data_IF_056278981351
#
_entry.id   IF_056278981351
#
_cell.length_a   1.000
_cell.length_b   1.000
_cell.length_c   1.000
_cell.angle_alpha   90.00
_cell.angle_beta   90.00
_cell.angle_gamma   90.00
#
_symmetry.space_group_name_H-M   'P 1'
#
loop_
_entity.id
_entity.type
_entity.pdbx_description
1 polymer ?
#
# COMPACT_ATOMS: atom_id res chain seq x y z
N UNK A 1 -9.39 29.29 53.18
CA UNK A 1 -9.62 30.60 53.46
C UNK A 1 -8.00 30.85 54.39
N UNK A 2 -7.00 30.98 53.76
CA UNK A 2 -6.84 31.81 52.35
C UNK A 2 -5.33 31.64 52.12
N UNK A 3 -4.65 31.73 50.49
CA UNK A 3 -3.19 31.47 50.40
C UNK A 3 -2.78 33.29 50.25
N UNK A 4 -1.84 32.98 50.30
CA UNK A 4 -1.11 34.42 49.79
C UNK A 4 -0.50 35.35 50.26
N UNK A 5 0.88 35.48 51.10
CA UNK A 5 1.49 36.34 50.88
C UNK A 5 2.41 36.11 50.65
N UNK A 6 2.74 36.20 49.16
CA UNK A 6 4.51 36.02 48.33
C UNK A 6 4.90 37.39 47.95
N UNK A 7 5.75 38.20 48.40
CA UNK A 7 6.05 39.61 47.74
C UNK A 7 6.25 39.71 46.83
N UNK A 8 5.29 39.61 45.76
CA UNK A 8 5.50 40.04 44.18
C UNK A 8 5.99 41.35 43.79
N UNK A 9 7.22 40.95 43.06
CA UNK A 9 8.13 41.72 42.26
C UNK A 9 7.43 42.93 41.82
N UNK A 10 6.30 43.72 41.37
CA UNK A 10 5.36 44.30 40.92
C UNK A 10 5.69 45.80 40.45
N UNK A 11 5.99 45.86 39.19
CA UNK A 11 6.23 47.27 38.44
C UNK A 11 4.51 47.76 38.35
N UNK A 12 4.31 48.18 38.95
CA UNK A 12 3.28 49.69 38.36
C UNK A 12 3.78 50.34 37.15
N UNK A 13 2.21 50.82 36.45
CA UNK A 13 2.37 50.86 35.09
C UNK A 13 2.12 52.42 34.84
N UNK A 14 3.11 53.45 34.44
CA UNK A 14 2.90 54.85 35.18
C UNK A 14 2.17 55.24 33.80
N UNK A 15 0.89 55.24 33.07
CA UNK A 15 -0.13 55.75 32.00
C UNK A 15 -1.57 54.94 32.48
N UNK A 16 -1.66 53.70 33.00
CA UNK A 16 -3.06 53.64 33.78
C UNK A 16 -2.75 53.17 35.21
N UNK A 17 -2.13 53.07 35.61
CA UNK A 17 -1.91 52.70 37.53
C UNK A 17 -1.76 51.66 37.76
N UNK A 18 -1.94 50.58 36.79
CA UNK A 18 -2.26 48.93 37.01
C UNK A 18 -1.31 48.29 37.29
N UNK A 19 -0.86 47.79 38.42
CA UNK A 19 -0.20 46.55 38.77
C UNK A 19 0.63 45.41 37.80
N UNK A 20 1.18 45.54 37.21
CA UNK A 20 1.90 44.16 36.45
C UNK A 20 3.47 43.63 36.74
N UNK A 21 3.09 42.32 36.71
CA UNK A 21 4.34 41.45 37.16
C UNK A 21 5.66 41.92 36.29
N UNK A 22 7.06 41.73 36.96
CA UNK A 22 8.42 42.15 37.13
C UNK A 22 8.56 41.84 35.39
N UNK A 23 7.94 41.26 34.58
CA UNK A 23 8.41 40.72 33.37
C UNK A 23 7.52 40.91 32.01
N UNK A 24 6.66 41.56 32.39
CA UNK A 24 5.46 42.22 31.58
C UNK A 24 6.06 43.11 30.35
N UNK A 25 6.06 42.76 29.55
CA UNK A 25 6.08 43.47 28.00
C UNK A 25 5.27 44.43 27.39
N UNK A 26 3.78 44.17 28.03
CA UNK A 26 2.75 44.85 27.54
C UNK A 26 1.70 45.33 28.91
N UNK A 27 1.52 46.27 28.79
CA UNK A 27 0.32 46.74 29.59
C UNK A 27 -1.23 45.86 28.94
N UNK A 28 -1.79 44.75 29.46
CA UNK A 28 -2.93 44.74 29.03
C UNK A 28 -4.17 45.21 28.89
N UNK A 29 -4.06 46.85 29.87
CA UNK A 29 -4.96 47.83 30.08
C UNK A 29 -5.21 49.06 29.21
N UNK A 30 -4.25 49.94 29.27
CA UNK A 30 -3.89 51.07 28.50
C UNK A 30 -2.88 50.43 26.81
N UNK A 31 -2.35 49.10 26.71
CA UNK A 31 -1.91 48.59 25.26
C UNK A 31 -0.14 49.13 25.01
N UNK A 32 0.39 50.01 26.42
CA UNK A 32 1.29 50.20 26.01
C UNK A 32 2.60 49.12 25.90
N UNK A 33 3.53 49.30 25.61
CA UNK A 33 4.95 48.07 25.49
C UNK A 33 5.80 49.21 26.85
N UNK A 34 6.65 47.99 27.26
CA UNK A 34 7.77 48.28 27.79
C UNK A 34 8.96 47.58 27.28
N UNK A 35 10.14 48.52 26.64
CA UNK A 35 10.47 48.18 26.18
C UNK A 35 12.18 47.82 27.12
N UNK A 36 11.83 46.81 28.03
CA UNK A 36 12.89 46.55 29.20
C UNK A 36 13.03 44.93 28.84
N UNK A 37 13.99 44.41 27.99
CA UNK A 37 14.06 43.46 28.19
C UNK A 37 14.83 42.68 29.66
N UNK A 38 14.06 41.78 30.04
CA UNK A 38 14.47 41.02 31.51
C UNK A 38 15.96 41.38 31.71
N UNK A 39 16.75 41.82 32.73
CA UNK A 39 18.32 41.55 32.87
C UNK A 39 17.76 40.51 33.66
N UNK A 40 18.77 39.53 32.80
CA UNK A 40 18.80 37.73 33.69
C UNK A 40 19.20 38.32 35.10
N UNK A 41 18.38 37.58 35.62
CA UNK A 41 18.76 37.53 37.24
C UNK A 41 20.19 36.58 37.43
N UNK A 42 20.89 37.43 38.11
CA UNK A 42 22.56 36.95 38.84
C UNK A 42 22.41 35.49 38.64
N UNK A 43 22.96 34.39 38.11
CA UNK A 43 23.84 33.29 38.25
C UNK A 43 25.01 33.38 39.33
N UNK A 44 24.52 32.57 40.04
CA UNK A 44 25.69 31.86 40.77
C UNK A 44 27.17 31.92 40.19
N UNK A 45 28.40 32.72 40.94
CA UNK A 45 29.99 32.48 40.55
C UNK A 45 30.65 31.31 40.24
N UNK A 46 29.74 29.99 39.44
CA UNK A 46 30.17 28.88 39.28
C UNK A 46 31.18 29.28 38.29
N UNK A 47 32.76 29.25 38.30
CA UNK A 47 33.08 29.34 38.23
C UNK A 47 33.34 28.58 36.95
N UNK A 48 32.55 28.88 35.71
CA UNK A 48 32.12 28.17 34.62
C UNK A 48 34.26 28.06 33.80
N UNK A 49 34.30 26.85 33.78
CA UNK A 49 35.49 26.61 33.53
C UNK A 49 35.36 26.90 31.90
N UNK A 50 35.66 28.25 31.54
CA UNK A 50 35.33 28.50 29.99
C UNK A 50 35.47 27.18 29.06
N UNK A 51 34.45 26.62 28.33
CA UNK A 51 34.19 25.38 27.06
C UNK A 51 35.45 26.74 26.05
N UNK A 52 36.51 26.14 25.66
CA UNK A 52 37.44 27.03 24.88
C UNK A 52 36.18 26.86 23.66
N UNK A 53 36.04 27.56 23.01
CA UNK A 53 35.10 28.30 21.77
C UNK A 53 36.34 27.77 20.54
N UNK A 54 35.88 25.83 20.42
CA UNK A 54 36.59 25.46 19.31
C UNK A 54 35.31 26.06 18.49
N UNK A 55 35.52 26.97 17.71
CA UNK A 55 34.93 27.28 16.77
C UNK A 55 35.77 26.78 15.81
N UNK A 56 35.17 24.88 15.78
CA UNK A 56 35.82 24.61 14.80
C UNK A 56 36.01 25.22 12.98
N UNK A 57 36.90 25.75 12.94
CA UNK A 57 37.34 26.75 12.09
C UNK A 57 36.09 26.11 10.69
N UNK A 58 35.37 26.67 10.27
CA UNK A 58 35.05 26.38 8.89
C UNK A 58 35.63 25.92 8.23
N UNK A 59 37.21 25.65 7.86
CA UNK A 59 37.77 25.24 6.93
C UNK A 59 37.95 23.66 7.20
N UNK A 60 37.83 23.44 8.76
CA UNK A 60 38.10 22.42 9.09
C UNK A 60 36.76 20.99 8.95
N UNK A 61 35.57 22.32 9.40
CA UNK A 61 34.48 21.27 9.53
C UNK A 61 34.15 20.78 7.62
N UNK A 62 34.49 21.88 7.01
CA UNK A 62 34.86 21.53 5.23
C UNK A 62 35.52 20.67 5.04
N UNK A 63 36.62 20.61 5.65
CA UNK A 63 37.26 19.23 5.51
C UNK A 63 37.29 17.86 5.48
N UNK A 64 36.51 17.86 7.32
CA UNK A 64 36.04 16.91 7.87
C UNK A 64 35.06 16.33 6.78
N UNK A 65 34.20 17.06 6.51
CA UNK A 65 32.88 16.64 5.29
C UNK A 65 33.38 15.78 4.36
N UNK A 66 34.00 17.01 3.89
CA UNK A 66 34.30 16.25 2.61
C UNK A 66 35.61 15.04 2.69
N UNK A 67 35.91 15.15 3.25
CA UNK A 67 36.38 13.36 4.29
C UNK A 67 35.68 12.35 4.17
N UNK A 68 34.77 12.40 5.05
CA UNK A 68 33.34 11.59 5.50
C UNK A 68 32.74 11.10 4.01
N UNK A 69 32.16 12.39 3.22
CA UNK A 69 31.77 12.25 1.90
C UNK A 69 32.45 10.90 0.86
N UNK A 70 33.93 11.63 1.07
CA UNK A 70 35.07 10.72 -0.20
C UNK A 70 35.01 8.94 0.71
N UNK A 71 35.06 9.04 1.70
CA UNK A 71 35.04 7.45 2.78
C UNK A 71 34.02 7.17 2.33
N UNK A 72 32.39 7.56 2.22
CA UNK A 72 31.16 6.79 2.07
C UNK A 72 31.47 6.94 0.69
N UNK A 73 31.52 7.57 -0.30
CA UNK A 73 31.23 7.30 -1.90
C UNK A 73 32.56 5.84 -2.34
N UNK A 74 33.27 6.51 -1.58
CA UNK A 74 34.29 5.34 -1.88
C UNK A 74 34.47 3.95 -1.68
N UNK A 75 32.95 4.03 -0.24
CA UNK A 75 33.25 2.39 0.13
C UNK A 75 32.05 1.79 -0.54
N UNK A 76 31.13 2.87 -1.19
CA UNK A 76 29.95 2.83 -1.87
C UNK A 76 30.44 2.19 -3.29
N UNK A 77 31.34 2.71 -3.96
CA UNK A 77 31.76 2.64 -5.08
C UNK A 77 32.62 1.39 -5.35
N UNK A 78 33.52 0.94 -3.96
CA UNK A 78 34.40 -0.32 -3.92
C UNK A 78 33.45 -1.50 -3.95
N UNK A 79 32.04 -1.71 -3.20
CA UNK A 79 31.16 -2.17 -3.15
C UNK A 79 30.73 -2.67 -4.23
N UNK A 80 29.88 -1.31 -4.82
CA UNK A 80 29.27 -1.39 -6.38
C UNK A 80 30.32 -2.15 -7.67
N UNK A 81 31.67 -1.59 -7.54
CA UNK A 81 32.79 -2.40 -8.45
C UNK A 81 32.97 -3.78 -8.25
N UNK A 82 32.99 -4.40 -7.06
CA UNK A 82 33.39 -5.19 -6.73
C UNK A 82 32.21 -6.54 -6.55
N UNK A 83 30.87 -6.27 -7.19
CA UNK A 83 28.98 -6.59 -6.52
C UNK A 83 29.00 -7.05 -8.36
N UNK A 84 30.02 -6.33 -9.37
CA UNK A 84 29.85 -6.24 -10.89
C UNK A 84 28.38 -6.16 -11.50
N UNK A 85 27.45 -5.49 -10.43
CA UNK A 85 26.29 -4.99 -10.83
C UNK A 85 25.75 -3.65 -11.64
N UNK A 86 27.27 -3.48 -12.73
CA UNK A 86 27.50 -2.21 -13.34
C UNK A 86 26.91 -2.84 -14.61
N UNK A 87 26.90 -4.26 -15.15
CA UNK A 87 26.23 -4.70 -16.15
C UNK A 87 25.70 -5.53 -15.57
N UNK A 88 24.55 -6.19 -14.87
CA UNK A 88 23.77 -6.95 -15.06
C UNK A 88 23.27 -7.11 -16.55
N UNK A 89 23.40 -7.83 -16.99
CA UNK A 89 23.57 -8.07 -18.40
C UNK A 89 21.83 -8.14 -18.78
N UNK A 90 21.02 -6.69 -18.83
CA UNK A 90 19.48 -7.35 -19.43
C UNK A 90 19.38 -8.67 -20.11
N UNK A 91 18.58 -9.42 -19.65
CA UNK A 91 18.37 -10.72 -20.74
C UNK A 91 17.72 -10.08 -21.55
N UNK A 92 18.59 -9.96 -23.31
CA UNK A 92 17.90 -10.34 -24.04
C UNK A 92 16.26 -10.93 -24.03
N UNK A 93 15.39 -9.94 -24.79
CA UNK A 93 14.18 -10.98 -24.63
C UNK A 93 14.75 -12.41 -26.14
N UNK A 94 14.77 -12.98 -25.31
CA UNK A 94 14.75 -14.30 -26.25
C UNK A 94 13.49 -14.05 -26.77
N UNK A 95 13.32 -14.44 -28.40
CA UNK A 95 12.01 -14.63 -28.81
C UNK A 95 11.78 -16.28 -28.63
N UNK A 96 10.28 -15.73 -27.60
CA UNK A 96 10.07 -17.06 -27.82
C UNK A 96 8.73 -17.74 -29.21
N UNK A 97 9.44 -18.70 -29.05
CA UNK A 97 8.37 -19.60 -30.39
C UNK A 97 6.92 -18.69 -29.71
N UNK A 98 6.08 -18.17 -30.86
CA UNK A 98 4.80 -17.89 -31.08
C UNK A 98 4.25 -18.95 -30.88
N UNK A 99 3.26 -19.54 -30.25
CA UNK A 99 2.66 -20.64 -30.26
C UNK A 99 1.48 -20.73 -31.53
N UNK A 100 1.73 -21.33 -32.53
CA UNK A 100 1.42 -21.17 -33.72
C UNK A 100 -0.03 -22.06 -33.36
N UNK A 101 -1.02 -21.49 -33.40
CA UNK A 101 -2.15 -22.61 -33.44
C UNK A 101 -2.46 -23.18 -34.77
N UNK A 102 -1.88 -24.76 -34.18
CA UNK A 102 -2.37 -25.90 -35.49
C UNK A 102 -3.94 -25.57 -35.61
N UNK A 103 -4.33 -25.85 -36.77
CA UNK A 103 -5.62 -25.45 -37.52
C UNK A 103 -5.98 -27.05 -37.47
N UNK A 104 -6.49 -27.77 -36.12
CA UNK A 104 -7.20 -28.92 -36.04
C UNK A 104 -8.13 -29.03 -37.11
N UNK A 105 -7.75 -30.18 -38.07
CA UNK A 105 -8.55 -30.55 -38.75
C UNK A 105 -10.53 -31.07 -38.72
N UNK A 106 -11.51 -29.79 -39.17
CA UNK A 106 -12.58 -29.93 -38.94
C UNK A 106 -13.16 -31.37 -39.19
N UNK A 107 -13.90 -31.66 -38.76
CA UNK A 107 -14.80 -32.88 -38.33
C UNK A 107 -15.52 -33.21 -39.90
N UNK A 108 -15.23 -34.33 -40.51
CA UNK A 108 -15.75 -35.00 -41.81
C UNK A 108 -16.98 -35.44 -41.36
N UNK A 109 -18.14 -35.00 -41.88
CA UNK A 109 -19.41 -35.53 -40.87
C UNK A 109 -19.45 -36.66 -42.11
N UNK A 110 -19.50 -37.79 -41.36
CA UNK A 110 -19.82 -39.23 -42.28
C UNK A 110 -20.96 -39.64 -42.07
N UNK A 111 -21.76 -40.15 -43.13
CA UNK A 111 -22.64 -40.36 -43.47
C UNK A 111 -24.03 -40.63 -42.46
N UNK A 112 -24.40 -40.80 -42.22
CA UNK A 112 -25.59 -41.36 -40.97
C UNK A 112 -26.07 -42.58 -42.03
N UNK A 113 -26.07 -43.44 -41.45
CA UNK A 113 -26.83 -44.99 -41.94
C UNK A 113 -28.06 -44.80 -42.26
N UNK A 114 -29.20 -45.19 -43.37
CA UNK A 114 -30.20 -45.00 -43.60
C UNK A 114 -30.74 -46.15 -42.76
N UNK A 115 -32.34 -45.81 -42.08
CA UNK A 115 -33.25 -46.29 -41.47
C UNK A 115 -33.49 -47.52 -41.66
N UNK A 116 -33.48 -48.34 -41.01
CA UNK A 116 -33.57 -49.84 -41.41
C UNK A 116 -34.91 -50.37 -40.90
N UNK A 117 -35.87 -50.61 -41.91
CA UNK A 117 -36.69 -51.06 -41.51
C UNK A 117 -37.17 -52.17 -40.25
N UNK A 118 -37.77 -51.62 -39.40
CA UNK A 118 -38.15 -52.04 -38.45
C UNK A 118 -39.49 -53.31 -38.70
N UNK A 119 -39.69 -54.11 -38.37
CA UNK A 119 -40.35 -55.33 -38.21
C UNK A 119 -41.36 -54.68 -37.52
N UNK A 120 -42.61 -55.20 -38.23
CA UNK A 120 -43.98 -55.28 -37.87
C UNK A 120 -43.93 -55.18 -36.20
N UNK A 121 -45.03 -54.55 -35.41
CA UNK A 121 -45.03 -54.95 -33.79
C UNK A 121 -46.01 -56.36 -33.93
N UNK A 122 -46.17 -57.27 -32.80
CA UNK A 122 -46.75 -57.95 -32.80
C UNK A 122 -48.31 -57.92 -32.58
N UNK A 123 -49.16 -57.97 -33.47
CA UNK A 123 -50.95 -57.57 -32.99
C UNK A 123 -51.28 -57.83 -31.90
N UNK A 124 -51.66 -57.32 -30.88
CA UNK A 124 -52.45 -57.50 -29.58
C UNK A 124 -54.04 -57.36 -29.91
N UNK A 125 -54.81 -58.42 -29.40
CA UNK A 125 -56.16 -58.81 -29.51
C UNK A 125 -56.46 -58.78 -27.70
N UNK A 126 -57.99 -58.09 -27.63
CA UNK A 126 -58.85 -58.85 -26.24
C UNK A 126 -59.91 -59.24 -27.05
N UNK A 127 -59.58 -60.75 -26.30
CA UNK A 127 -60.66 -61.36 -26.57
C UNK A 127 -61.99 -60.92 -25.60
N UNK A 128 -62.65 -60.93 -26.48
CA UNK A 128 -64.49 -60.56 -26.07
C UNK A 128 -65.72 -61.81 -25.85
N UNK A 129 -66.95 -61.26 -25.36
CA UNK A 129 -67.45 -62.42 -25.16
C UNK A 129 -68.28 -62.79 -26.52
N UNK A 130 -68.21 -64.13 -27.07
CA UNK A 130 -68.64 -64.44 -28.26
C UNK A 130 -68.11 -65.08 -29.07
N UNK A 131 -66.36 -64.54 -29.24
CA UNK A 131 -65.18 -64.72 -30.10
C UNK A 131 -64.97 -66.67 -30.12
N UNK A 132 -64.50 -66.66 -31.25
CA UNK A 132 -63.90 -68.44 -30.96
C UNK A 132 -62.33 -68.64 -31.73
N UNK A 133 -61.73 -69.59 -31.73
CA UNK A 133 -60.54 -69.72 -32.55
C UNK A 133 -60.63 -69.76 -33.69
N UNK A 134 -61.71 -69.84 -34.53
CA UNK A 134 -61.46 -69.98 -35.84
C UNK A 134 -61.87 -68.13 -36.30
N UNK A 135 -62.84 -67.53 -35.43
CA UNK A 135 -63.50 -66.35 -36.26
C UNK A 135 -61.91 -65.52 -36.13
N UNK A 136 -61.34 -65.78 -34.95
CA UNK A 136 -60.27 -64.77 -34.71
C UNK A 136 -58.84 -65.03 -35.38
N UNK A 137 -58.43 -66.76 -36.03
CA UNK A 137 -57.59 -66.95 -36.94
C UNK A 137 -58.55 -66.62 -38.23
N UNK A 138 -59.29 -66.66 -38.51
CA UNK A 138 -59.56 -65.67 -40.20
C UNK A 138 -59.50 -64.14 -40.23
N UNK A 139 -59.38 -63.33 -38.88
CA UNK A 139 -59.54 -62.52 -38.94
C UNK A 139 -57.83 -61.62 -38.62
N UNK A 140 -57.01 -62.67 -38.39
CA UNK A 140 -55.48 -62.24 -38.25
C UNK A 140 -54.81 -63.08 -39.34
N UNK A 141 -55.73 -63.64 -40.23
CA UNK A 141 -54.86 -64.63 -41.61
C UNK A 141 -53.98 -65.59 -40.83
N UNK A 142 -54.28 -66.32 -40.12
CA UNK A 142 -53.14 -67.03 -39.02
C UNK A 142 -54.60 -68.77 -39.00
N UNK A 143 -53.54 -69.93 -39.10
CA UNK A 143 -53.65 -71.37 -39.20
C UNK A 143 -54.61 -71.90 -37.73
N UNK A 144 -55.43 -72.17 -37.20
CA UNK A 144 -55.83 -72.60 -36.35
C UNK A 144 -54.85 -74.26 -35.80
#
# INVERSE_FOLDING_TARGET
MNPKNKPTNDKVCPTCGTHLNANATRCLVCGRTFTNVAAPSTPNKIKSRGLPQFTLSLPVVLGAILILIALGAGIIYFVMRGSGQLVAAQPTPTQSPTPTLEQSPTPTLSPTPAPTFTPEPPLTYAVQAGDTCLSIAYQFDVSV
#
